data_IF_474199120452
#
_entry.id   IF_474199120452
#
_cell.length_a   1.000
_cell.length_b   1.000
_cell.length_c   1.000
_cell.angle_alpha   90.00
_cell.angle_beta   90.00
_cell.angle_gamma   90.00
#
_symmetry.space_group_name_H-M   'P 1'
#
loop_
_entity.id
_entity.type
_entity.pdbx_description
1 polymer ?
#
# COMPACT_ATOMS: atom_id res chain seq x y z
N UNK A 1 14.20 20.67 -3.11
CA UNK A 1 14.50 18.99 -3.02
C UNK A 1 13.29 18.67 -3.82
N UNK A 2 13.15 17.32 -4.42
CA UNK A 2 11.92 16.87 -4.70
C UNK A 2 11.93 15.59 -4.53
N UNK A 3 10.72 14.89 -4.32
CA UNK A 3 10.23 13.52 -3.81
C UNK A 3 9.96 12.99 -4.71
N UNK A 4 10.73 11.79 -5.58
CA UNK A 4 10.01 10.97 -6.40
C UNK A 4 9.04 9.51 -6.07
N UNK A 5 7.78 9.81 -6.53
CA UNK A 5 6.82 8.91 -6.36
C UNK A 5 6.35 8.23 -7.36
N UNK A 6 7.08 6.64 -7.46
CA UNK A 6 6.67 5.68 -8.36
C UNK A 6 5.33 5.75 -7.77
N UNK A 7 4.11 5.05 -8.86
CA UNK A 7 2.89 4.39 -8.38
C UNK A 7 2.41 5.62 -8.15
N UNK A 8 2.71 7.08 -8.24
CA UNK A 8 1.59 8.15 -7.13
C UNK A 8 0.66 8.23 -7.07
N UNK A 9 -0.14 7.43 -8.32
CA UNK A 9 -1.85 8.12 -8.76
C UNK A 9 -2.51 7.16 -8.52
N UNK A 10 -1.63 5.72 -7.72
CA UNK A 10 -2.73 4.63 -7.65
C UNK A 10 -3.25 4.55 -5.90
N UNK A 11 -4.05 3.86 -4.99
CA UNK A 11 -4.52 4.01 -4.35
C UNK A 11 -3.26 4.43 -2.63
N UNK A 12 -2.46 3.85 -2.24
CA UNK A 12 -1.50 4.39 -1.52
C UNK A 12 -0.92 5.48 -1.85
N UNK A 13 -0.57 5.79 -2.89
CA UNK A 13 0.43 6.52 -3.95
C UNK A 13 0.01 7.86 -3.70
N UNK A 14 -1.28 7.63 -3.89
CA UNK A 14 -2.16 9.75 -4.31
C UNK A 14 -2.39 9.57 -2.70
N UNK A 15 -2.74 8.86 -1.76
CA UNK A 15 -2.77 9.60 -0.47
C UNK A 15 -1.80 9.77 0.41
N UNK A 16 0.20 9.56 -0.08
CA UNK A 16 0.87 9.58 0.52
C UNK A 16 1.66 11.46 -0.48
N UNK A 17 1.25 11.12 -1.59
CA UNK A 17 1.30 12.74 -2.37
C UNK A 17 0.55 13.66 -2.01
N UNK A 18 -0.87 13.44 -1.30
CA UNK A 18 -1.43 14.21 -0.36
C UNK A 18 -0.88 14.79 1.26
N UNK A 19 -0.56 14.00 1.78
CA UNK A 19 0.31 14.14 2.74
C UNK A 19 1.59 14.51 2.54
N UNK A 20 2.53 14.44 1.66
CA UNK A 20 3.55 15.18 1.41
C UNK A 20 3.42 16.69 0.57
N UNK A 21 2.44 16.58 -0.35
CA UNK A 21 2.23 17.99 -0.73
C UNK A 21 1.68 19.35 0.58
N UNK A 22 0.73 18.83 1.43
CA UNK A 22 0.14 19.27 2.90
C UNK A 22 1.49 19.50 3.57
N UNK A 23 2.33 18.43 4.02
CA UNK A 23 3.67 18.82 4.56
C UNK A 23 4.95 19.82 3.98
N UNK A 24 4.50 20.46 2.64
CA UNK A 24 5.06 21.59 1.74
C UNK A 24 6.51 20.88 0.75
N UNK A 25 6.42 19.81 0.80
CA UNK A 25 7.15 18.98 0.07
C UNK A 25 6.87 19.39 -1.62
N UNK A 26 8.21 19.26 -2.16
CA UNK A 26 7.43 19.19 -3.69
C UNK A 26 7.83 17.32 -4.79
N UNK A 27 7.38 17.33 -4.81
CA UNK A 27 6.67 15.52 -5.62
C UNK A 27 6.90 15.71 -6.96
N UNK A 28 7.45 14.48 -7.52
CA UNK A 28 7.58 14.09 -9.06
C UNK A 28 6.77 12.68 -8.65
N UNK A 29 5.88 12.51 -10.21
CA UNK A 29 5.24 11.17 -9.78
C UNK A 29 5.73 10.89 -10.92
N UNK A 30 6.02 9.43 -11.13
CA UNK A 30 6.28 8.44 -12.25
C UNK A 30 5.11 7.20 -12.15
N UNK A 31 4.37 6.91 -13.32
CA UNK A 31 3.19 6.12 -13.18
C UNK A 31 2.83 5.63 -14.31
N UNK A 32 2.79 4.45 -14.63
CA UNK A 32 2.22 3.77 -16.05
C UNK A 32 1.02 4.18 -16.01
N UNK A 33 -0.07 3.93 -15.34
CA UNK A 33 -1.37 3.87 -15.09
C UNK A 33 -1.64 2.73 -15.54
N UNK A 34 -1.25 1.97 -15.62
CA UNK A 34 -1.91 0.00 -15.44
C UNK A 34 -2.95 -0.08 -14.91
N UNK A 35 -3.07 0.34 -13.90
CA UNK A 35 -4.19 0.40 -12.33
C UNK A 35 -4.61 2.05 -11.41
N UNK A 36 -4.24 2.87 -12.38
CA UNK A 36 -4.95 3.85 -12.21
C UNK A 36 -5.20 4.97 -12.77
N UNK A 37 -5.56 6.20 -12.52
CA UNK A 37 -6.50 6.97 -13.42
C UNK A 37 -5.59 8.53 -13.39
N UNK A 38 -5.41 9.16 -14.50
CA UNK A 38 -4.93 10.42 -14.59
C UNK A 38 -5.44 11.58 -13.63
N UNK A 39 -6.94 11.10 -13.37
CA UNK A 39 -8.07 12.45 -12.78
C UNK A 39 -7.60 12.51 -11.29
N UNK A 40 -6.94 11.50 -10.96
CA UNK A 40 -6.70 11.44 -9.49
C UNK A 40 -5.18 12.54 -9.60
N UNK A 41 -4.95 13.30 -10.27
CA UNK A 41 -3.93 14.40 -10.34
C UNK A 41 -5.24 15.49 -9.72
N UNK A 42 -5.97 15.62 -10.57
CA UNK A 42 -6.91 16.70 -10.68
C UNK A 42 -7.23 16.76 -9.40
N UNK A 43 -7.89 15.67 -8.35
CA UNK A 43 -8.16 15.51 -7.39
C UNK A 43 -6.94 15.82 -6.31
N UNK A 44 -6.19 15.15 -6.75
CA UNK A 44 -5.22 15.61 -5.58
C UNK A 44 -4.94 17.13 -5.35
N UNK A 45 -4.81 18.35 -6.36
CA UNK A 45 -4.64 19.39 -6.65
C UNK A 45 -5.57 19.87 -5.93
N UNK A 46 -7.46 19.75 -5.60
CA UNK A 46 -8.43 20.21 -5.27
C UNK A 46 -8.34 19.98 -3.72
N UNK A 47 -7.66 18.92 -3.65
CA UNK A 47 -7.12 18.59 -2.08
C UNK A 47 -6.31 19.82 -1.16
N UNK A 48 -5.05 19.77 -2.21
CA UNK A 48 -3.77 20.03 -1.90
C UNK A 48 -3.92 22.13 -2.36
N UNK A 49 -4.48 21.95 -2.98
CA UNK A 49 -4.15 23.90 -3.98
C UNK A 49 -3.42 23.67 -4.85
N UNK A 50 -2.35 22.88 -4.79
CA UNK A 50 -0.88 22.05 -5.80
C UNK A 50 -0.88 21.39 -6.42
N UNK A 51 -0.54 21.13 -7.85
CA UNK A 51 -0.99 20.16 -8.41
C UNK A 51 0.98 19.42 -8.29
N UNK A 52 0.87 18.49 -8.15
CA UNK A 52 2.37 17.43 -8.29
C UNK A 52 2.77 17.37 -9.90
N UNK A 53 4.30 17.56 -9.97
CA UNK A 53 4.50 16.97 -11.33
C UNK A 53 4.55 16.04 -11.88
N UNK A 54 3.89 15.33 -12.93
CA UNK A 54 3.68 14.15 -13.52
C UNK A 54 4.20 13.33 -14.62
N UNK A 55 4.86 12.19 -14.84
CA UNK A 55 5.48 11.44 -15.36
C UNK A 55 4.51 10.11 -16.10
N UNK A 56 4.17 9.96 -16.97
CA UNK A 56 3.33 8.54 -17.48
C UNK A 56 4.56 8.14 -18.29
N UNK A 57 5.37 7.12 -16.97
CA UNK A 57 7.01 6.39 -17.12
C UNK A 57 6.54 5.18 -17.06
N UNK A 58 6.69 3.61 -17.84
CA UNK A 58 6.52 2.80 -17.09
C UNK A 58 8.10 2.27 -16.77
N UNK A 59 8.15 1.60 -15.11
CA UNK A 59 9.17 1.42 -14.97
C UNK A 59 10.35 0.90 -15.12
N UNK A 60 10.30 0.15 -16.41
CA UNK A 60 11.11 -0.94 -17.34
C UNK A 60 11.60 -0.41 -18.34
N UNK A 61 11.11 0.99 -18.85
CA UNK A 61 11.70 2.07 -19.13
C UNK A 61 12.76 3.01 -18.81
N UNK A 62 14.08 2.14 -18.79
CA UNK A 62 15.07 2.66 -18.32
C UNK A 62 15.37 4.32 -18.95
N UNK A 63 15.35 4.53 -20.43
CA UNK A 63 16.21 5.64 -20.64
C UNK A 63 14.95 6.67 -20.14
N UNK A 64 13.44 6.75 -20.52
CA UNK A 64 12.64 7.52 -20.03
C UNK A 64 12.75 7.38 -18.36
N UNK A 65 12.70 6.70 -17.25
CA UNK A 65 12.91 7.27 -15.89
C UNK A 65 14.61 7.94 -15.95
N UNK A 66 15.05 7.57 -16.60
CA UNK A 66 16.70 8.62 -16.53
C UNK A 66 16.22 10.14 -16.85
N UNK A 67 15.21 10.15 -17.93
CA UNK A 67 15.27 11.40 -18.50
C UNK A 67 14.25 12.45 -17.52
N UNK A 68 13.51 11.51 -16.29
CA UNK A 68 12.94 12.45 -15.33
C UNK A 68 14.03 12.59 -14.45
N UNK A 69 14.49 12.16 -14.02
CA UNK A 69 15.89 12.69 -13.16
C UNK A 69 16.88 13.70 -13.81
N UNK A 70 16.94 13.23 -14.67
CA UNK A 70 18.15 14.26 -15.84
C UNK A 70 16.77 16.09 -15.63
N UNK A 71 15.77 15.75 -15.80
CA UNK A 71 14.78 17.13 -15.57
C UNK A 71 14.54 17.57 -14.28
N UNK A 72 14.97 16.58 -13.49
CA UNK A 72 14.55 17.34 -11.90
C UNK A 72 15.81 16.31 -11.06
N UNK A 73 17.21 17.48 -11.71
CA UNK A 73 18.11 16.96 -10.32
C UNK A 73 17.81 17.59 -9.10
N UNK A 74 16.95 17.91 -8.43
CA UNK A 74 16.98 18.55 -7.31
C UNK A 74 16.14 17.27 -6.90
N UNK A 75 15.45 15.94 -7.14
CA UNK A 75 15.04 14.49 -6.51
C UNK A 75 16.42 14.07 -5.96
N UNK A 76 15.96 14.32 -4.61
CA UNK A 76 17.04 13.35 -3.49
C UNK A 76 16.49 12.42 -2.98
N UNK A 77 15.35 11.72 -2.96
CA UNK A 77 14.45 10.93 -2.34
C UNK A 77 13.19 9.97 -3.04
N UNK A 78 13.19 8.64 -2.63
CA UNK A 78 12.43 8.14 -3.41
C UNK A 78 11.10 6.96 -2.84
N UNK A 79 9.87 7.35 -2.92
CA UNK A 79 9.42 6.57 -2.10
C UNK A 79 8.61 5.36 -3.45
N UNK A 80 8.52 4.53 -3.43
CA UNK A 80 8.98 3.33 -4.77
C UNK A 80 7.40 2.50 -3.90
N UNK A 81 6.26 2.81 -4.84
CA UNK A 81 5.37 1.84 -4.47
C UNK A 81 4.67 1.42 -6.04
N UNK A 82 5.45 1.28 -6.94
CA UNK A 82 5.14 1.08 -8.53
C UNK A 82 5.42 -0.53 -8.20
N UNK A 83 4.36 -1.35 -8.84
CA UNK A 83 4.35 -2.77 -8.52
C UNK A 83 3.16 -3.24 -8.74
N UNK A 84 2.91 -4.59 -9.39
CA UNK A 84 1.80 -5.54 -9.77
C UNK A 84 1.16 -6.08 -8.28
N UNK A 85 0.00 -6.24 -7.72
CA UNK A 85 -0.21 -6.43 -6.13
C UNK A 85 -1.55 -7.50 -6.48
N UNK A 86 -1.71 -8.08 -7.09
CA UNK A 86 -3.10 -8.79 -7.15
C UNK A 86 -2.37 -10.34 -7.05
N UNK A 87 -2.82 -10.55 -5.32
CA UNK A 87 -2.43 -11.88 -4.89
C UNK A 87 -2.59 -13.27 -5.75
N UNK A 88 -4.00 -13.21 -6.36
CA UNK A 88 -4.78 -14.23 -7.12
C UNK A 88 -3.99 -14.58 -8.16
N UNK A 89 -3.77 -13.31 -9.14
CA UNK A 89 -2.93 -13.13 -10.31
C UNK A 89 -1.98 -13.30 -10.45
N UNK A 90 -0.94 -13.13 -9.12
CA UNK A 90 0.35 -13.44 -9.24
C UNK A 90 0.86 -15.23 -9.37
N UNK A 91 -0.04 -16.16 -8.58
CA UNK A 91 -0.27 -17.45 -8.82
C UNK A 91 -0.66 -17.76 -10.16
N UNK A 92 -1.37 -17.53 -11.19
CA UNK A 92 -1.76 -17.04 -12.54
C UNK A 92 -0.55 -17.36 -13.34
N UNK A 93 -0.23 -15.84 -12.92
CA UNK A 93 0.40 -15.17 -14.20
C UNK A 93 2.29 -14.83 -12.69
N UNK A 94 2.56 -15.88 -12.54
CA UNK A 94 4.32 -15.35 -11.50
C UNK A 94 5.29 -14.95 -12.68
N UNK A 95 5.59 -15.34 -13.47
CA UNK A 95 6.81 -14.71 -14.60
C UNK A 95 6.24 -13.20 -14.32
N UNK A 96 4.86 -12.61 -14.83
CA UNK A 96 4.63 -11.25 -14.99
C UNK A 96 5.04 -10.65 -13.69
N UNK A 97 4.54 -10.83 -12.77
CA UNK A 97 4.99 -10.18 -11.35
C UNK A 97 6.39 -10.41 -11.50
N UNK A 98 7.07 -11.59 -11.32
CA UNK A 98 8.52 -11.32 -11.14
C UNK A 98 9.21 -10.14 -12.24
N UNK A 99 9.00 -10.18 -13.36
CA UNK A 99 9.55 -9.45 -14.37
C UNK A 99 9.45 -8.12 -14.04
N UNK A 100 7.72 -7.73 -13.73
CA UNK A 100 7.51 -5.98 -13.62
C UNK A 100 7.93 -5.45 -12.44
N UNK A 101 7.79 -6.62 -11.29
CA UNK A 101 8.11 -5.96 -10.01
C UNK A 101 10.02 -5.77 -9.45
N UNK A 102 10.54 -6.78 -10.33
CA UNK A 102 12.18 -6.71 -9.97
C UNK A 102 12.94 -6.15 -10.76
N UNK A 103 12.19 -6.11 -12.32
CA UNK A 103 13.02 -5.39 -13.03
C UNK A 103 12.78 -3.97 -13.08
N UNK A 104 11.28 -3.55 -12.51
CA UNK A 104 11.22 -2.21 -12.78
C UNK A 104 12.17 -1.85 -11.33
N UNK A 105 12.13 -2.38 -10.22
CA UNK A 105 13.03 -2.52 -8.92
C UNK A 105 14.50 -2.04 -8.93
N UNK A 106 14.70 -3.06 -10.16
CA UNK A 106 16.53 -3.05 -10.11
C UNK A 106 16.74 -1.77 -11.19
N UNK A 107 16.06 -1.54 -12.20
CA UNK A 107 16.38 -0.20 -12.72
C UNK A 107 15.99 1.14 -11.82
N UNK A 108 14.81 1.43 -11.23
CA UNK A 108 15.13 2.41 -10.55
C UNK A 108 16.28 2.52 -9.62
N UNK A 109 16.50 1.69 -8.87
CA UNK A 109 17.83 1.54 -7.73
C UNK A 109 19.32 1.95 -8.54
N UNK A 110 19.59 1.21 -10.42
CA UNK A 110 20.64 1.97 -11.06
C UNK A 110 20.50 3.52 -11.41
N UNK A 111 18.83 4.01 -11.79
CA UNK A 111 18.85 4.86 -12.05
C UNK A 111 19.34 6.08 -10.86
N UNK A 112 18.72 5.80 -9.55
CA UNK A 112 19.07 6.40 -8.72
C UNK A 112 20.53 6.36 -8.10
N UNK A 113 21.18 5.24 -8.27
CA UNK A 113 22.71 5.59 -8.26
C UNK A 113 23.72 6.34 -9.12
N UNK A 114 23.38 6.25 -10.46
CA UNK A 114 23.21 7.08 -11.11
C UNK A 114 23.81 8.24 -11.02
N UNK A 115 22.15 9.21 -10.23
CA UNK A 115 21.98 10.36 -10.34
C UNK A 115 22.75 11.03 -8.31
N UNK A 116 23.13 10.02 -8.03
CA UNK A 116 23.57 9.92 -6.45
C UNK A 116 22.35 10.24 -5.84
N UNK A 117 21.28 9.78 -6.10
CA UNK A 117 20.23 9.63 -4.97
C UNK A 117 20.13 8.40 -3.92
N UNK A 118 20.04 8.36 -2.64
CA UNK A 118 20.78 7.47 -1.95
C UNK A 118 19.72 7.38 -0.55
N UNK A 119 18.13 7.71 -0.95
CA UNK A 119 17.00 7.97 -0.26
C UNK A 119 16.22 7.37 -0.43
N UNK A 120 15.66 6.19 -0.03
CA UNK A 120 14.49 5.01 -0.53
C UNK A 120 13.60 4.78 0.83
N UNK A 121 12.29 4.71 0.62
CA UNK A 121 10.88 3.92 1.18
C UNK A 121 10.54 3.42 0.33
N UNK A 122 10.50 1.67 0.55
CA UNK A 122 9.83 0.68 -0.35
C UNK A 122 8.72 0.31 0.52
N UNK A 123 7.65 0.44 -0.20
CA UNK A 123 6.65 -0.55 -0.01
C UNK A 123 6.13 -2.07 0.08
N UNK A 124 7.11 -2.60 1.05
CA UNK A 124 7.02 -3.80 1.00
C UNK A 124 5.52 -4.34 1.84
N UNK A 125 4.94 -5.61 2.69
CA UNK A 125 3.89 -6.16 2.83
C UNK A 125 4.08 -7.27 3.81
N UNK A 126 3.18 -7.43 5.12
CA UNK A 126 3.03 -8.29 5.91
C UNK A 126 2.85 -9.64 4.69
N UNK A 127 3.18 -9.81 3.43
CA UNK A 127 2.74 -11.03 3.00
C UNK A 127 4.64 -11.53 3.09
N UNK A 128 5.25 -10.89 3.45
CA UNK A 128 6.68 -11.42 3.59
C UNK A 128 6.64 -12.44 4.47
N UNK A 129 6.37 -12.31 6.25
CA UNK A 129 5.69 -13.45 6.67
C UNK A 129 5.62 -14.59 6.87
N UNK A 130 4.69 -14.73 5.39
CA UNK A 130 3.80 -16.11 5.10
C UNK A 130 2.86 -16.74 6.18
N UNK A 131 3.00 -17.32 6.91
CA UNK A 131 2.25 -18.51 8.15
C UNK A 131 2.96 -18.33 9.29
N UNK A 132 3.17 -16.87 10.21
CA UNK A 132 3.65 -16.85 11.31
C UNK A 132 3.08 -17.79 12.34
N UNK A 133 3.62 -18.52 13.04
CA UNK A 133 3.42 -19.45 14.09
C UNK A 133 2.34 -18.56 15.31
N UNK A 134 2.56 -17.13 15.16
CA UNK A 134 2.02 -16.46 16.70
C UNK A 134 2.13 -15.26 15.87
N UNK A 135 0.88 -14.26 16.78
CA UNK A 135 0.42 -13.17 16.86
C UNK A 135 0.74 -12.47 18.21
N UNK A 136 0.88 -11.18 18.06
CA UNK A 136 1.12 -10.28 17.32
C UNK A 136 2.58 -10.17 16.46
N UNK A 137 2.61 -9.75 15.01
CA UNK A 137 4.04 -10.19 14.43
C UNK A 137 5.00 -8.82 14.47
N UNK A 138 6.09 -9.70 14.92
CA UNK A 138 7.57 -8.63 14.48
C UNK A 138 8.27 -8.56 13.75
N UNK A 139 8.81 -7.83 13.66
CA UNK A 139 9.94 -7.60 12.61
C UNK A 139 11.08 -8.91 12.66
N UNK A 140 11.54 -9.36 13.76
CA UNK A 140 12.31 -10.06 13.55
C UNK A 140 11.43 -11.32 13.00
N UNK A 141 10.50 -11.77 12.91
CA UNK A 141 10.04 -13.34 12.60
C UNK A 141 10.33 -13.60 11.60
N UNK A 142 10.45 -15.01 11.28
CA UNK A 142 11.33 -15.62 9.78
C UNK A 142 10.00 -15.12 8.79
N UNK A 143 10.93 -14.90 7.43
CA UNK A 143 10.18 -14.66 6.23
C UNK A 143 9.97 -15.83 5.76
N UNK A 144 9.24 -16.19 5.09
CA UNK A 144 8.16 -16.85 4.06
C UNK A 144 7.18 -16.51 3.42
N UNK A 145 7.13 -17.37 1.76
CA UNK A 145 6.36 -16.57 1.29
C UNK A 145 5.31 -17.86 1.06
N UNK A 146 3.82 -17.26 0.84
CA UNK A 146 2.25 -18.02 -0.07
C UNK A 146 2.05 -17.84 -1.18
N UNK A 147 2.91 -16.92 -2.06
CA UNK A 147 2.55 -16.65 -3.21
C UNK A 147 3.50 -15.48 -3.55
N UNK A 148 3.48 -15.55 -4.90
CA UNK A 148 4.58 -14.88 -6.13
C UNK A 148 4.80 -13.79 -5.63
N UNK A 149 3.44 -12.99 -5.41
CA UNK A 149 3.40 -11.37 -5.32
C UNK A 149 4.16 -11.45 -3.97
N UNK A 150 4.04 -12.20 -2.88
CA UNK A 150 4.85 -11.91 -1.70
C UNK A 150 6.45 -12.01 -1.79
N UNK A 151 6.88 -13.16 -2.71
CA UNK A 151 7.70 -13.37 -2.95
C UNK A 151 8.24 -12.18 -3.78
N UNK A 152 8.44 -11.25 -4.61
CA UNK A 152 8.90 -10.53 -4.94
C UNK A 152 9.06 -9.10 -4.40
N UNK A 153 7.96 -8.95 -3.22
CA UNK A 153 8.94 -7.98 -1.88
C UNK A 153 9.21 -8.41 -1.13
N UNK A 154 9.39 -9.97 -0.58
CA UNK A 154 11.12 -10.34 -0.19
C UNK A 154 11.94 -10.43 -1.04
N UNK A 155 12.07 -10.36 -2.19
CA UNK A 155 12.94 -10.67 -3.02
C UNK A 155 13.62 -8.65 -2.95
N UNK A 156 12.69 -8.22 -2.84
CA UNK A 156 13.00 -6.85 -3.75
C UNK A 156 14.08 -6.07 -1.81
N UNK A 157 13.66 -6.82 -0.90
CA UNK A 157 13.75 -6.63 0.37
C UNK A 157 15.53 -6.97 0.68
N UNK A 158 15.85 -8.55 0.08
CA UNK A 158 17.13 -9.03 0.01
C UNK A 158 17.73 -7.93 -1.14
N UNK A 159 17.56 -8.05 -2.30
CA UNK A 159 17.64 -6.81 -3.00
C UNK A 159 18.93 -5.55 -2.60
N UNK A 160 17.45 -4.67 -1.88
CA UNK A 160 17.77 -3.42 -1.71
C UNK A 160 18.82 -3.96 -0.03
N UNK A 161 18.84 -4.99 0.52
CA UNK A 161 19.72 -5.09 1.81
C UNK A 161 21.32 -5.36 1.17
N UNK A 162 21.69 -6.16 0.44
CA UNK A 162 22.58 -6.15 -0.67
C UNK A 162 22.95 -5.32 -0.99
N UNK A 163 22.39 -4.00 -1.55
CA UNK A 163 22.54 -2.88 -2.13
C UNK A 163 22.92 -1.49 -0.99
N UNK A 164 22.26 -1.86 -0.26
CA UNK A 164 22.89 -1.14 1.40
C UNK A 164 24.16 -1.80 1.66
N UNK A 165 24.54 -3.09 1.65
CA UNK A 165 26.04 -3.70 1.97
C UNK A 165 27.22 -2.59 1.01
N UNK A 166 26.65 -2.83 0.16
CA UNK A 166 27.63 -1.94 -1.55
C UNK A 166 27.76 -0.42 -1.30
N UNK A 167 26.94 -0.16 -0.92
CA UNK A 167 26.46 1.08 -0.58
C UNK A 167 26.57 1.58 0.57
N UNK A 168 27.53 2.32 1.00
CA UNK A 168 27.28 3.19 2.62
C UNK A 168 26.86 4.39 2.79
N UNK A 169 26.26 4.70 1.44
CA UNK A 169 25.89 5.65 1.96
C UNK A 169 23.81 5.62 1.74
N UNK A 170 23.83 4.59 0.67
CA UNK A 170 22.56 4.34 0.90
C UNK A 170 21.52 4.22 2.21
N UNK A 171 20.66 4.51 1.92
CA UNK A 171 19.75 4.62 3.25
C UNK A 171 18.18 4.43 2.93
N UNK A 172 17.74 3.07 3.33
CA UNK A 172 16.41 2.18 3.07
C UNK A 172 15.68 1.83 4.29
N UNK A 173 14.28 2.53 4.12
CA UNK A 173 13.33 2.35 5.10
C UNK A 173 12.22 1.06 4.39
N UNK A 174 12.53 -0.05 4.77
CA UNK A 174 11.19 -0.95 4.48
C UNK A 174 10.00 -1.04 5.22
N UNK A 175 8.89 -0.89 4.74
CA UNK A 175 7.63 -0.51 5.76
C UNK A 175 6.79 -2.05 5.20
N UNK A 176 6.23 -2.81 5.97
CA UNK A 176 5.85 -4.12 5.97
C UNK A 176 4.51 -3.93 6.22
N UNK A 177 3.16 -3.00 5.27
CA UNK A 177 2.26 -2.84 5.87
C UNK A 177 1.22 -4.33 5.48
N UNK A 178 0.28 -4.07 6.59
CA UNK A 178 -0.97 -4.95 6.76
C UNK A 178 -2.15 -4.40 5.40
N UNK A 179 -3.03 -4.89 5.95
CA UNK A 179 -4.44 -3.99 5.33
C UNK A 179 -4.76 -2.80 4.82
N UNK A 180 -4.80 -1.85 3.95
CA UNK A 180 -5.43 -0.84 3.48
C UNK A 180 -6.47 -0.48 3.85
N UNK A 181 -6.80 0.05 4.20
CA UNK A 181 -8.83 0.40 4.34
C UNK A 181 -8.42 1.95 4.32
N UNK A 182 -9.68 2.31 4.02
CA UNK A 182 -10.06 4.25 3.43
C UNK A 182 -9.99 4.67 2.63
N UNK A 183 -10.24 5.94 2.97
CA UNK A 183 -10.20 7.11 1.97
C UNK A 183 -10.26 8.41 2.25
N UNK A 184 -9.52 9.10 1.36
CA UNK A 184 -9.33 10.36 2.41
C UNK A 184 -10.36 11.24 2.28
N UNK A 185 -10.46 11.71 3.77
CA UNK A 185 -12.07 12.37 4.42
C UNK A 185 -12.60 13.58 3.62
N UNK A 186 -12.19 13.84 2.49
CA UNK A 186 -12.72 14.95 1.27
C UNK A 186 -13.51 13.92 0.80
N UNK A 187 -13.46 12.66 0.63
CA UNK A 187 -14.29 11.42 -0.41
C UNK A 187 -13.84 12.25 -1.87
N UNK A 188 -12.51 12.69 -2.47
CA UNK A 188 -12.07 12.65 -3.45
C UNK A 188 -11.25 11.55 -4.13
N UNK A 189 -10.38 11.12 -3.16
CA UNK A 189 -9.54 10.34 -3.61
C UNK A 189 -10.18 8.76 -2.73
N UNK A 190 -9.90 7.83 -3.18
CA UNK A 190 -10.08 6.31 -2.04
C UNK A 190 -9.58 5.29 -3.41
N UNK A 191 -9.78 3.92 -2.95
CA UNK A 191 -9.36 2.80 -3.44
C UNK A 191 -10.27 2.91 -4.86
N UNK A 192 -10.10 2.60 -6.19
CA UNK A 192 -11.02 2.31 -7.23
C UNK A 192 -9.96 1.55 -8.32
N UNK A 193 -10.31 0.12 -7.65
CA UNK A 193 -9.42 -1.32 -8.56
C UNK A 193 -10.09 -1.30 -10.30
N UNK A 194 -9.02 -1.65 -10.82
CA UNK A 194 -9.81 -2.24 -11.92
C UNK A 194 -10.75 -3.53 -12.09
N UNK A 195 -12.00 -3.42 -12.25
CA UNK A 195 -12.56 -4.89 -12.09
C UNK A 195 -13.05 -5.70 -11.03
N UNK A 196 -13.23 -6.41 -10.92
CA UNK A 196 -13.83 -6.90 -9.39
C UNK A 196 -12.86 -6.87 -8.43
N UNK A 197 -13.05 -6.39 -7.67
CA UNK A 197 -12.10 -6.23 -6.09
C UNK A 197 -11.38 -7.83 -5.28
N UNK A 198 -10.34 -7.58 -5.42
CA UNK A 198 -9.63 -8.69 -4.83
C UNK A 198 -9.97 -8.25 -3.33
N UNK A 199 -9.67 -6.91 -2.53
CA UNK A 199 -9.76 -6.69 -1.23
C UNK A 199 -11.39 -6.39 -0.76
N UNK A 200 -11.03 -7.34 0.40
CA UNK A 200 -12.54 -7.07 1.34
C UNK A 200 -13.46 -5.74 1.09
N UNK A 201 -12.69 -4.50 1.53
CA UNK A 201 -13.57 -3.50 1.50
C UNK A 201 -13.92 -3.17 0.55
N UNK A 202 -13.16 -2.82 -0.53
CA UNK A 202 -14.10 -1.96 -2.06
C UNK A 202 -15.15 -3.06 -2.68
N UNK A 203 -15.09 -4.79 -1.91
CA UNK A 203 -15.81 -5.48 -2.22
C UNK A 203 -17.35 -5.60 -1.49
N UNK A 204 -17.24 -5.59 -0.22
CA UNK A 204 -18.03 -4.64 0.77
C UNK A 204 -18.78 -3.24 0.12
N UNK A 205 -18.32 -2.17 0.00
CA UNK A 205 -18.52 -1.24 -0.70
C UNK A 205 -19.66 -1.57 -1.87
N UNK A 206 -18.67 -2.27 -3.01
CA UNK A 206 -19.69 -2.36 -4.33
C UNK A 206 -20.99 -3.12 -3.88
N UNK A 207 -21.12 -4.67 -2.72
CA UNK A 207 -22.15 -5.40 -2.39
C UNK A 207 -23.34 -4.09 -1.66
N UNK A 208 -22.91 -3.42 -0.53
CA UNK A 208 -23.68 -2.04 -0.14
C UNK A 208 -24.47 -1.24 -1.12
N UNK A 209 -23.58 -0.87 -2.26
CA UNK A 209 -23.96 0.07 -3.54
C UNK A 209 -24.78 -0.88 -3.96
N UNK A 210 -25.05 -1.75 -4.05
CA UNK A 210 -25.95 -2.73 -5.32
C UNK A 210 -25.37 -3.33 -6.46
N UNK A 211 -24.00 -2.67 -6.40
CA UNK A 211 -23.00 -2.72 -7.53
C UNK A 211 -23.04 -4.57 -8.11
N UNK A 212 -22.66 -5.29 -6.84
CA UNK A 212 -22.17 -6.87 -6.26
C UNK A 212 -23.13 -7.41 -5.52
N UNK A 213 -23.91 -8.61 -6.24
CA UNK A 213 -25.04 -9.25 -5.74
C UNK A 213 -25.10 -9.70 -4.08
N UNK A 214 -23.25 -9.93 -3.83
CA UNK A 214 -23.05 -10.62 -2.55
C UNK A 214 -22.15 -11.25 -2.08
N UNK A 215 -20.90 -10.75 -0.88
CA UNK A 215 -19.82 -11.08 -0.24
C UNK A 215 -19.52 -12.38 -0.30
N UNK A 216 -18.58 -13.01 -0.99
CA UNK A 216 -18.09 -14.73 -0.35
C UNK A 216 -17.51 -14.84 1.13
N UNK A 217 -18.03 -14.77 2.34
CA UNK A 217 -17.13 -14.46 3.69
C UNK A 217 -16.39 -16.02 3.37
N UNK A 218 -15.23 -16.36 3.37
CA UNK A 218 -14.41 -17.72 3.21
C UNK A 218 -13.52 -18.22 4.44
N UNK A 219 -14.13 -19.22 5.05
CA UNK A 219 -14.53 -19.98 5.83
C UNK A 219 -15.29 -19.09 7.27
N UNK A 220 -15.91 -19.92 8.31
CA UNK A 220 -16.20 -19.73 9.20
C UNK A 220 -16.49 -20.92 10.22
N UNK A 221 -14.95 -21.71 10.25
CA UNK A 221 -14.79 -22.27 11.60
C UNK A 221 -13.31 -21.96 11.99
N UNK A 222 -12.92 -20.41 11.78
CA UNK A 222 -11.37 -20.61 11.97
C UNK A 222 -11.07 -20.41 13.80
N UNK A 223 -10.32 -20.81 14.67
CA UNK A 223 -10.49 -20.24 16.11
C UNK A 223 -10.43 -19.15 16.52
N UNK A 224 -11.12 -17.94 15.63
CA UNK A 224 -11.34 -16.45 16.02
C UNK A 224 -12.71 -16.63 16.87
N UNK A 225 -12.65 -15.14 17.11
CA UNK A 225 -14.48 -14.96 18.01
C UNK A 225 -15.53 -15.45 17.54
N UNK A 226 -15.07 -14.61 15.37
CA UNK A 226 -17.01 -15.13 15.16
C UNK A 226 -16.64 -16.51 13.82
N UNK A 227 -15.33 -16.75 14.14
CA UNK A 227 -15.11 -17.78 13.13
C UNK A 227 -14.59 -17.37 12.07
N UNK A 228 -14.49 -16.20 11.22
CA UNK A 228 -13.83 -15.95 10.22
C UNK A 228 -12.38 -15.19 10.54
N UNK A 229 -11.56 -15.50 9.12
CA UNK A 229 -10.59 -14.88 9.31
C UNK A 229 -10.57 -13.30 9.69
N UNK A 230 -8.96 -13.52 10.46
CA UNK A 230 -8.66 -12.16 11.33
C UNK A 230 -7.18 -11.14 10.58
N UNK A 231 -7.53 -9.83 10.22
CA UNK A 231 -6.91 -8.82 9.69
C UNK A 231 -6.40 -7.92 11.16
N UNK A 232 -5.61 -7.34 10.69
CA UNK A 232 -4.86 -5.68 10.98
C UNK A 232 -5.45 -4.53 10.02
N UNK A 233 -6.49 -3.79 9.75
CA UNK A 233 -6.81 -2.99 8.93
C UNK A 233 -5.88 -1.51 9.37
N UNK A 234 -5.39 -1.12 8.38
CA UNK A 234 -4.91 0.39 8.88
C UNK A 234 -5.50 1.33 7.81
N UNK A 235 -5.92 2.49 8.12
CA UNK A 235 -6.43 3.83 7.41
C UNK A 235 -5.37 4.09 6.12
N UNK A 236 -5.56 4.46 5.29
CA UNK A 236 -4.39 4.92 4.12
C UNK A 236 -3.85 5.68 4.33
N UNK A 237 -4.57 6.64 5.31
CA UNK A 237 -4.27 8.10 5.23
C UNK A 237 -3.01 7.91 6.71
N UNK A 238 -2.91 6.89 7.48
CA UNK A 238 -2.19 6.68 8.38
C UNK A 238 -1.12 5.93 7.93
N UNK A 239 -1.34 4.96 6.72
CA UNK A 239 0.24 4.31 5.93
C UNK A 239 0.92 5.71 5.13
N UNK A 240 0.01 6.58 4.52
CA UNK A 240 0.48 7.75 4.28
C UNK A 240 1.42 8.69 4.81
N UNK A 241 0.88 8.59 6.19
CA UNK A 241 2.16 9.54 7.45
C UNK A 241 2.98 8.79 7.32
N UNK A 242 2.84 7.36 7.86
CA UNK A 242 4.04 6.50 7.94
C UNK A 242 5.27 6.36 7.37
N UNK A 243 4.96 6.58 5.98
CA UNK A 243 5.59 6.65 4.87
C UNK A 243 6.45 8.41 4.73
N UNK A 244 5.74 9.12 5.33
CA UNK A 244 6.47 10.33 5.58
C UNK A 244 7.53 10.52 6.74
N UNK A 245 7.31 9.86 7.82
CA UNK A 245 7.73 9.54 9.24
C UNK A 245 9.05 8.55 8.51
N UNK A 246 9.35 7.42 7.53
CA UNK A 246 10.35 6.77 7.19
C UNK A 246 10.94 7.32 6.40
N UNK A 247 10.36 8.30 5.67
CA UNK A 247 11.27 9.04 4.39
C UNK A 247 11.98 9.97 5.07
N UNK A 248 11.58 10.63 6.42
CA UNK A 248 12.69 11.65 7.24
C UNK A 248 13.39 11.03 8.24
N UNK A 249 13.32 9.37 8.31
CA UNK A 249 14.23 8.82 8.72
C UNK A 249 15.36 8.42 8.23
N UNK A 250 15.07 8.72 6.95
CA UNK A 250 16.18 8.18 5.98
C UNK A 250 17.65 9.35 5.98
N UNK A 251 17.30 10.36 6.34
CA UNK A 251 18.12 11.54 6.34
C UNK A 251 19.69 11.36 7.90
N UNK A 252 19.01 10.41 8.50
CA UNK A 252 19.92 10.62 9.45
C UNK A 252 20.45 8.95 10.02
N UNK A 253 19.76 8.38 9.02
CA UNK A 253 20.04 6.86 9.18
C UNK A 253 21.02 6.18 7.80
N UNK A 254 21.86 5.51 7.81
CA UNK A 254 22.33 4.63 6.50
C UNK A 254 21.70 3.04 6.82
N UNK A 255 21.66 2.51 5.83
CA UNK A 255 21.43 0.91 6.07
C UNK A 255 19.99 0.97 5.71
N UNK A 256 19.67 -0.09 6.11
CA UNK A 256 18.43 -0.78 5.52
C UNK A 256 17.50 -1.07 7.54
N UNK A 257 16.56 -0.57 7.60
CA UNK A 257 15.32 -0.55 8.60
C UNK A 257 14.47 -0.91 8.04
N UNK A 258 13.55 -2.09 8.94
CA UNK A 258 11.93 -2.56 8.56
C UNK A 258 11.47 -1.89 9.79
N UNK A 259 10.49 -1.72 9.43
CA UNK A 259 8.90 -1.67 10.12
C UNK A 259 7.61 -1.99 9.67
N UNK A 260 6.77 -2.76 10.96
CA UNK A 260 5.17 -2.98 10.53
C UNK A 260 4.81 -1.96 10.80
N UNK A 261 3.90 -1.63 9.49
CA UNK A 261 2.43 -0.61 9.79
C UNK A 261 1.53 -1.79 9.71
N UNK A 262 0.78 -1.36 11.18
CA UNK A 262 -0.56 -1.73 11.41
C UNK A 262 -0.89 -1.07 12.16
N UNK A 263 -1.89 -1.49 13.00
CA UNK A 263 -3.02 -1.00 14.05
C UNK A 263 -2.49 -1.76 15.52
N UNK A 264 -1.72 -2.85 15.01
CA UNK A 264 -1.86 -4.09 16.26
C UNK A 264 -2.91 -4.50 17.11
N UNK A 265 -4.47 -3.81 15.88
CA UNK A 265 -5.70 -4.32 16.46
C UNK A 265 -6.02 -5.19 15.38
N UNK A 266 -6.43 -6.81 15.34
CA UNK A 266 -7.10 -7.70 14.45
C UNK A 266 -8.42 -7.53 14.24
N UNK A 267 -9.18 -7.39 12.86
CA UNK A 267 -10.83 -7.05 12.89
C UNK A 267 -11.47 -8.56 12.05
N UNK A 268 -12.26 -9.05 12.65
CA UNK A 268 -12.49 -10.60 11.45
C UNK A 268 -13.47 -9.56 10.43
N UNK A 269 -13.44 -10.39 9.31
CA UNK A 269 -14.43 -10.52 8.15
C UNK A 269 -15.65 -9.69 8.35
N UNK A 270 -16.93 -10.32 9.37
CA UNK A 270 -18.02 -10.07 9.80
C UNK A 270 -17.87 -8.56 10.74
N UNK A 271 -16.79 -8.54 11.62
CA UNK A 271 -16.52 -6.96 11.94
C UNK A 271 -16.67 -5.69 10.71
N UNK A 272 -15.63 -6.21 9.97
CA UNK A 272 -15.37 -5.21 8.78
C UNK A 272 -16.95 -4.83 8.18
N UNK A 273 -17.52 -5.75 7.71
CA UNK A 273 -19.42 -5.89 7.36
C UNK A 273 -19.95 -5.04 7.79
N UNK A 274 -20.25 -5.65 9.58
CA UNK A 274 -21.26 -4.64 10.21
C UNK A 274 -20.37 -3.34 10.54
N UNK A 275 -19.44 -3.30 10.72
CA UNK A 275 -18.60 -1.19 10.91
C UNK A 275 -19.00 -0.80 9.20
N UNK A 276 -19.08 -1.29 8.02
CA UNK A 276 -19.33 -0.63 7.20
C UNK A 276 -20.77 -0.62 6.79
N UNK A 277 -21.49 -1.67 7.21
CA UNK A 277 -23.31 -1.36 7.24
C UNK A 277 -23.54 -0.80 7.92
N UNK A 278 -23.15 -0.30 8.98
CA UNK A 278 -23.39 1.46 10.43
C UNK A 278 -22.77 2.50 9.45
N UNK A 279 -21.67 2.51 8.67
CA UNK A 279 -21.45 4.01 8.02
C UNK A 279 -21.76 4.01 6.60
N UNK A 280 -22.26 2.97 6.05
CA UNK A 280 -23.20 3.08 4.55
C UNK A 280 -24.16 3.37 4.72
N UNK A 281 -25.04 2.63 5.51
CA UNK A 281 -26.48 2.77 6.06
C UNK A 281 -27.48 1.49 5.49
N UNK A 282 -26.88 0.68 4.59
CA UNK A 282 -27.46 -0.52 3.89
C UNK A 282 -26.46 -1.65 4.43
N UNK A 283 -27.57 -2.53 4.36
CA UNK A 283 -27.33 -4.14 4.52
C UNK A 283 -26.02 -4.49 3.41
N UNK A 284 -24.92 -5.11 4.11
CA UNK A 284 -24.03 -6.15 3.11
C UNK A 284 -24.78 -7.72 3.09
N UNK A 285 -25.11 -8.31 2.05
CA UNK A 285 -25.44 -9.57 1.46
C UNK A 285 -24.39 -10.07 1.61
N UNK A 286 -24.11 -11.41 2.44
CA UNK A 286 -23.15 -12.26 1.87
C UNK A 286 -23.30 -13.88 2.41
N UNK A 287 -22.48 -14.76 2.14
CA UNK A 287 -22.55 -16.25 1.96
C UNK A 287 -21.22 -16.49 2.66
N UNK A 288 -21.43 -17.94 3.14
CA UNK A 288 -20.31 -18.54 3.93
C UNK A 288 -19.71 -19.21 2.52
N UNK A 289 -18.34 -19.56 2.05
CA UNK A 289 -17.77 -20.45 0.92
C UNK A 289 -16.90 -21.30 2.12
N UNK A 290 -16.52 -22.34 1.56
CA UNK A 290 -14.84 -22.47 1.85
C UNK A 290 -14.14 -21.87 2.05
N UNK A 291 -13.21 -22.17 3.13
CA UNK A 291 -12.07 -21.62 3.13
C UNK A 291 -10.96 -21.44 2.47
N UNK A 292 -10.58 -20.22 1.50
CA UNK A 292 -9.55 -20.23 0.43
C UNK A 292 -7.99 -20.83 0.63
N UNK A 293 -7.39 -21.79 -0.04
CA UNK A 293 -6.20 -22.45 -0.16
C UNK A 293 -5.13 -20.92 0.65
N UNK A 294 -4.15 -21.53 1.90
CA UNK A 294 -3.43 -20.40 1.86
C UNK A 294 -4.01 -19.61 2.85
N UNK A 295 -4.95 -19.56 3.34
CA UNK A 295 -5.61 -18.76 4.07
C UNK A 295 -5.59 -18.65 5.78
N UNK A 296 -4.82 -17.81 6.70
CA UNK A 296 -4.88 -18.14 8.22
C UNK A 296 -5.26 -17.89 8.76
N UNK A 297 -5.82 -18.22 9.72
CA UNK A 297 -6.97 -17.25 11.10
C UNK A 297 -6.74 -15.82 11.50
N UNK A 298 -5.12 -15.75 11.71
CA UNK A 298 -5.40 -14.04 12.24
C UNK A 298 -3.95 -13.65 12.08
N UNK A 299 -3.52 -12.80 11.24
CA UNK A 299 -2.34 -11.57 10.46
C UNK A 299 -2.82 -10.27 11.63
N UNK A 300 -2.21 -9.68 12.07
CA UNK A 300 -1.70 -8.18 12.77
C UNK A 300 -0.59 -7.90 13.57
N UNK A 301 -0.13 -6.98 13.14
CA UNK A 301 1.24 -6.30 13.45
C UNK A 301 1.55 -6.22 14.91
N UNK A 302 2.80 -5.84 15.42
CA UNK A 302 3.18 -5.50 16.68
C UNK A 302 3.71 -4.44 15.95
N UNK A 303 3.09 -3.29 16.27
CA UNK A 303 3.59 -1.76 15.48
C UNK A 303 4.81 -1.00 16.46
N UNK A 304 5.40 -1.67 17.97
CA UNK A 304 6.05 -0.74 18.60
C UNK A 304 7.37 -0.15 18.36
N UNK A 305 7.87 -1.41 17.21
CA UNK A 305 9.25 -0.33 16.55
C UNK A 305 8.97 1.22 15.91
N UNK A 306 8.00 0.96 15.11
CA UNK A 306 7.19 1.99 14.32
C UNK A 306 6.71 2.97 15.52
N UNK A 307 6.33 2.65 16.07
CA UNK A 307 5.96 3.72 17.40
C UNK A 307 7.07 4.31 18.01
N UNK A 308 8.32 3.47 18.75
CA UNK A 308 9.61 4.02 18.84
C UNK A 308 10.06 4.67 17.85
N UNK A 309 10.50 4.16 17.15
CA UNK A 309 11.73 4.88 16.03
C UNK A 309 11.03 5.92 15.18
N UNK A 310 10.18 5.85 14.80
CA UNK A 310 9.63 7.20 13.61
C UNK A 310 8.42 7.21 14.83
N UNK A 311 8.38 7.71 15.69
CA UNK A 311 7.57 8.38 16.03
C UNK A 311 5.84 8.40 15.85
N UNK A 312 5.72 7.03 15.06
CA UNK A 312 4.64 7.03 14.26
C UNK A 312 2.87 6.13 15.21
N UNK A 313 2.00 6.26 15.04
CA UNK A 313 1.16 5.45 15.60
C UNK A 313 -0.18 5.54 14.55
N UNK A 314 -0.92 4.44 14.40
CA UNK A 314 -2.18 5.05 14.03
C UNK A 314 -3.38 4.93 14.75
N UNK A 315 -3.90 6.23 14.03
CA UNK A 315 -4.87 7.05 14.44
C UNK A 315 -5.99 6.96 14.80
N UNK A 316 -6.31 6.56 13.22
CA UNK A 316 -7.94 5.91 12.77
C UNK A 316 -8.35 5.00 12.89
N UNK A 317 -9.48 4.74 13.86
CA UNK A 317 -10.07 3.62 13.88
C UNK A 317 -10.95 3.00 13.05
N UNK A 318 -11.38 1.98 13.12
CA UNK A 318 -12.49 1.26 12.60
C UNK A 318 -13.51 1.76 11.90
N UNK A 319 -13.97 2.51 12.87
CA UNK A 319 -15.23 3.02 12.36
C UNK A 319 -15.16 4.62 11.54
N UNK A 320 -13.38 4.95 11.37
CA UNK A 320 -13.35 6.16 10.80
C UNK A 320 -13.18 5.97 9.64
N UNK A 321 -12.33 4.42 9.63
CA UNK A 321 -11.71 3.91 8.18
C UNK A 321 -13.43 3.45 7.55
N UNK A 322 -14.18 2.52 7.84
CA UNK A 322 -15.33 2.85 7.09
C UNK A 322 -16.24 3.80 6.54
N UNK A 323 -16.78 4.79 7.84
CA UNK A 323 -16.88 6.20 7.52
C UNK A 323 -16.20 6.60 6.26
N UNK A 324 -15.01 6.82 6.27
CA UNK A 324 -14.46 7.26 4.86
C UNK A 324 -14.13 6.56 3.51
N UNK A 325 -14.81 5.25 3.83
CA UNK A 325 -14.81 4.50 2.42
C UNK A 325 -16.09 4.48 1.95
N UNK A 326 -16.78 4.51 2.81
CA UNK A 326 -18.51 4.93 2.51
C UNK A 326 -18.72 6.32 2.03
N UNK A 327 -18.11 7.29 2.43
CA UNK A 327 -17.72 9.06 2.23
C UNK A 327 -17.68 8.88 0.30
N UNK A 328 -16.55 8.07 0.24
CA UNK A 328 -16.04 7.78 -1.15
C UNK A 328 -16.79 6.79 -1.96
N UNK A 329 -17.19 5.93 -1.64
CA UNK A 329 -18.43 5.30 -2.66
C UNK A 329 -19.61 5.81 -2.61
N UNK A 330 -20.43 6.99 -1.63
CA UNK A 330 -21.16 7.64 -1.86
C UNK A 330 -21.20 8.34 -2.90
N UNK A 331 -19.80 9.06 -2.92
CA UNK A 331 -19.37 10.43 -4.09
C UNK A 331 -18.74 9.74 -5.24
N UNK A 332 -18.82 8.79 -5.19
CA UNK A 332 -17.75 8.08 -6.66
C UNK A 332 -18.43 6.42 -6.80
N UNK A 333 -19.69 6.76 -7.21
CA UNK A 333 -20.55 5.18 -7.60
C UNK A 333 -19.96 4.54 -8.11
N UNK A 334 -19.27 4.98 -9.13
CA UNK A 334 -18.37 4.63 -10.63
C UNK A 334 -16.71 4.20 -10.31
N UNK A 335 -16.84 4.57 -8.88
CA UNK A 335 -14.98 5.12 -9.29
C UNK A 335 -14.75 6.34 -9.48
N UNK A 336 -13.63 6.37 -10.50
CA UNK A 336 -12.93 7.74 -10.53
C UNK A 336 -13.80 8.19 -11.80
N UNK A 337 -14.65 7.18 -12.26
CA UNK A 337 -15.19 7.33 -13.54
C UNK A 337 -14.42 7.20 -15.09
N UNK A 338 -14.90 7.53 -16.09
CA UNK A 338 -14.02 7.10 -17.12
C UNK A 338 -13.31 8.06 -17.69
#
# INVERSE_FOLDING_TARGET
MSILVTGGTGYIGSHTVVELLNAGENVVIVDNLCNSKLCVLDRVEKICGKRPTFYQVDLLDKEALEKVFDAHPDIDSVIHFAGLKAVGESCQLPLKYYHNNLTGTFILLEVMAAHNVNRIVFSSSATVYGMPKTVPIREDFPLSTTNPYGETKLMIERIMKDACAANAELSVSILRYFNPIGAHESGLIGEDPCGIPNNLLPYVAKVAAGKLPRLNVFGDDYPTPDGTGVRDYIHVVDLALAHLKALARTENVKGIEYFNIGTGNGYSVLQIVRAFEAAYGSKVEYVIAPRRPGDIAECYADPAKAAEILGWHAERDLAKMCEDSARWQKMNPDGYGE
#
